data_IF_583904170527
#
_entry.id   IF_583904170527
#
_cell.length_a   1.000
_cell.length_b   1.000
_cell.length_c   1.000
_cell.angle_alpha   90.00
_cell.angle_beta   90.00
_cell.angle_gamma   90.00
#
_symmetry.space_group_name_H-M   'P 1'
#
loop_
_entity.id
_entity.type
_entity.pdbx_description
1 polymer ?
#
# COMPACT_ATOMS: atom_id res chain seq x y z
N UNK A 1 -1.33 -20.03 -17.16
CA UNK A 1 -0.33 -20.26 -16.47
C UNK A 1 -0.19 -19.64 -14.78
N UNK A 2 -0.88 -20.38 -13.85
CA UNK A 2 -0.61 -19.69 -12.53
C UNK A 2 0.73 -19.43 -12.23
N UNK A 3 1.21 -18.48 -11.66
CA UNK A 3 2.22 -17.53 -11.26
C UNK A 3 2.76 -18.40 -9.96
N UNK A 4 2.82 -19.40 -9.84
CA UNK A 4 3.78 -19.31 -8.40
C UNK A 4 4.03 -17.78 -7.31
N UNK A 5 3.56 -17.76 -6.90
CA UNK A 5 4.10 -16.71 -5.89
C UNK A 5 4.58 -17.16 -4.07
N UNK A 6 5.63 -17.19 -3.32
CA UNK A 6 6.06 -17.42 -2.12
C UNK A 6 6.23 -16.02 -1.47
N UNK A 7 6.06 -15.64 -0.30
CA UNK A 7 6.32 -15.18 0.98
C UNK A 7 6.94 -16.03 2.06
N UNK A 8 8.15 -15.02 2.44
CA UNK A 8 8.81 -15.15 3.90
C UNK A 8 9.18 -14.07 4.27
N UNK A 9 9.95 -14.21 5.68
CA UNK A 9 9.80 -13.17 6.51
C UNK A 9 11.40 -12.87 6.97
N UNK A 10 12.27 -11.56 6.63
CA UNK A 10 13.77 -11.86 7.56
C UNK A 10 14.31 -11.38 8.36
N UNK A 11 14.74 -11.23 9.03
CA UNK A 11 15.43 -10.50 10.29
C UNK A 11 16.30 -9.26 9.80
N UNK A 12 16.74 -8.59 10.69
CA UNK A 12 17.55 -7.81 10.30
C UNK A 12 19.42 -8.19 9.57
N UNK A 13 19.42 -9.19 9.82
CA UNK A 13 20.93 -10.33 9.00
C UNK A 13 20.52 -10.64 7.99
N UNK A 14 19.17 -10.56 7.70
CA UNK A 14 19.13 -11.40 6.42
C UNK A 14 18.50 -13.07 6.44
N UNK A 15 18.63 -13.66 7.90
CA UNK A 15 18.00 -14.81 8.24
C UNK A 15 16.77 -15.43 7.81
N UNK A 16 15.99 -16.17 7.53
CA UNK A 16 14.91 -16.28 7.00
C UNK A 16 13.96 -16.70 8.17
N UNK A 17 13.15 -16.38 8.96
CA UNK A 17 12.35 -16.16 10.36
C UNK A 17 11.28 -17.06 9.94
N UNK A 18 10.23 -17.16 8.98
CA UNK A 18 9.54 -17.69 8.60
C UNK A 18 9.18 -17.81 7.04
N UNK A 19 8.73 -19.14 6.46
CA UNK A 19 8.07 -18.89 4.87
C UNK A 19 6.66 -19.26 4.58
N UNK A 20 5.76 -19.66 3.88
CA UNK A 20 4.67 -19.56 3.62
C UNK A 20 4.78 -20.84 2.43
N UNK A 21 3.40 -21.84 2.59
CA UNK A 21 3.17 -23.14 2.15
C UNK A 21 3.86 -23.34 0.68
N UNK A 22 3.76 -22.22 -0.14
CA UNK A 22 4.66 -22.04 -1.41
C UNK A 22 5.95 -22.19 -1.33
N UNK A 23 6.58 -21.89 -0.30
CA UNK A 23 7.87 -21.29 -0.02
C UNK A 23 8.83 -22.69 -0.72
N UNK A 24 8.48 -23.99 -0.24
CA UNK A 24 8.67 -25.06 -0.86
C UNK A 24 8.55 -25.89 -2.22
N UNK A 25 7.33 -25.36 -2.62
CA UNK A 25 6.95 -25.93 -3.84
C UNK A 25 8.26 -25.14 -4.70
N UNK A 26 8.47 -23.51 -4.50
CA UNK A 26 9.43 -22.95 -5.67
C UNK A 26 10.67 -23.36 -5.30
N UNK A 27 11.29 -23.65 -3.85
CA UNK A 27 12.62 -23.39 -3.91
C UNK A 27 13.07 -25.13 -3.56
N UNK A 28 12.42 -25.87 -3.04
CA UNK A 28 12.37 -27.10 -2.71
C UNK A 28 13.05 -27.40 -1.22
N UNK A 29 13.26 -26.06 -0.26
CA UNK A 29 13.35 -25.85 1.05
C UNK A 29 12.03 -25.89 1.75
N UNK A 30 11.74 -27.01 2.52
CA UNK A 30 10.56 -26.95 4.02
C UNK A 30 11.03 -25.52 4.64
N UNK A 31 10.13 -25.49 5.38
CA UNK A 31 9.81 -24.85 6.59
C UNK A 31 11.07 -25.54 8.12
N UNK A 32 11.11 -26.68 7.59
CA UNK A 32 11.57 -27.64 8.62
C UNK A 32 13.30 -27.42 8.33
N UNK A 33 13.51 -27.18 6.71
CA UNK A 33 14.68 -26.85 6.62
C UNK A 33 15.33 -25.60 6.90
N UNK A 34 14.65 -24.63 7.23
CA UNK A 34 14.73 -23.00 6.94
C UNK A 34 14.94 -23.24 8.77
N UNK A 35 14.02 -23.62 9.70
CA UNK A 35 14.49 -23.85 10.70
C UNK A 35 15.84 -24.37 11.64
N UNK A 36 15.87 -25.58 11.12
CA UNK A 36 17.22 -27.01 11.13
C UNK A 36 18.57 -26.16 10.89
N UNK A 37 18.62 -24.96 9.21
CA UNK A 37 19.88 -24.90 9.15
C UNK A 37 20.07 -23.41 9.01
N UNK A 38 19.41 -22.76 10.39
CA UNK A 38 19.09 -21.27 10.20
C UNK A 38 19.53 -20.47 8.62
N UNK A 39 18.68 -20.98 8.18
CA UNK A 39 18.75 -20.32 6.52
C UNK A 39 19.04 -18.84 6.51
N UNK A 40 19.94 -18.18 5.53
CA UNK A 40 20.09 -17.00 5.14
C UNK A 40 19.57 -16.64 3.61
N UNK A 41 18.74 -15.15 3.08
CA UNK A 41 18.76 -14.71 2.27
C UNK A 41 20.05 -15.29 0.80
N UNK A 42 21.02 -15.67 1.66
CA UNK A 42 22.45 -15.87 0.37
C UNK A 42 22.53 -17.19 -0.03
N UNK A 43 21.91 -18.17 0.94
CA UNK A 43 22.03 -19.81 0.37
C UNK A 43 20.99 -19.55 -0.97
N UNK A 44 19.74 -18.65 -0.78
CA UNK A 44 19.00 -18.81 -2.23
C UNK A 44 19.65 -18.16 -3.38
N UNK A 45 20.63 -17.43 -3.27
CA UNK A 45 21.54 -16.92 -4.28
C UNK A 45 22.58 -17.47 -4.70
N UNK A 46 22.85 -17.74 -6.02
CA UNK A 46 23.89 -18.37 -6.58
C UNK A 46 25.28 -17.43 -6.07
N UNK A 47 26.42 -18.10 -5.71
CA UNK A 47 27.36 -17.76 -5.41
C UNK A 47 28.00 -16.85 -6.43
N UNK A 48 27.74 -16.83 -7.53
CA UNK A 48 28.24 -16.37 -8.13
C UNK A 48 27.22 -14.65 -8.56
N UNK A 49 26.15 -14.96 -8.28
CA UNK A 49 25.47 -14.03 -7.92
C UNK A 49 25.39 -12.27 -6.55
N UNK A 50 26.07 -13.41 -5.93
CA UNK A 50 25.55 -12.72 -5.03
C UNK A 50 26.23 -11.45 -4.42
N UNK A 51 27.41 -10.72 -4.86
CA UNK A 51 27.95 -9.47 -5.13
C UNK A 51 27.23 -8.41 -5.76
N UNK A 52 26.82 -8.93 -6.93
CA UNK A 52 25.54 -8.52 -7.82
C UNK A 52 23.87 -8.43 -6.86
N UNK A 53 23.42 -9.38 -6.41
CA UNK A 53 22.36 -8.78 -5.62
C UNK A 53 22.20 -8.29 -4.83
N UNK A 54 23.72 -7.85 -4.12
CA UNK A 54 23.78 -6.86 -2.89
C UNK A 54 24.02 -5.45 -3.27
N UNK A 55 24.94 -5.45 -4.17
CA UNK A 55 24.67 -3.94 -4.86
C UNK A 55 23.13 -3.28 -5.58
N UNK A 56 22.37 -4.27 -6.21
CA UNK A 56 21.84 -3.83 -6.44
C UNK A 56 20.03 -3.22 -5.39
N UNK A 57 19.92 -4.58 -4.54
CA UNK A 57 19.14 -4.44 -3.27
C UNK A 57 19.95 -3.01 -2.39
N UNK A 58 21.48 -2.94 -1.82
CA UNK A 58 21.75 -1.72 -1.28
C UNK A 58 21.62 0.01 -2.63
N UNK A 59 21.90 -0.46 -3.72
CA UNK A 59 21.21 0.86 -4.62
C UNK A 59 19.40 1.29 -4.18
N UNK A 60 18.46 0.02 -4.38
CA UNK A 60 17.05 0.21 -4.13
C UNK A 60 16.97 0.79 -2.64
N UNK A 61 17.45 0.09 -1.50
CA UNK A 61 17.41 0.38 -0.62
C UNK A 61 17.95 1.66 0.30
N UNK A 62 18.54 2.24 -0.40
CA UNK A 62 19.62 3.93 -0.32
C UNK A 62 18.07 4.78 -1.26
N UNK A 63 17.31 4.26 -1.81
CA UNK A 63 16.25 5.24 -2.07
C UNK A 63 14.97 5.00 -1.90
N UNK A 64 14.56 4.08 -1.56
CA UNK A 64 13.15 3.74 -0.89
C UNK A 64 13.70 2.50 0.43
N UNK A 65 12.40 1.82 0.68
CA UNK A 65 12.38 1.00 2.12
C UNK A 65 11.90 -0.58 1.34
N UNK A 66 11.49 -0.30 -0.04
CA UNK A 66 11.24 -1.57 -0.94
C UNK A 66 12.70 -2.02 -1.78
N UNK A 67 12.94 -3.04 -2.19
CA UNK A 67 13.58 -3.57 -3.33
C UNK A 67 12.67 -4.47 -4.53
N UNK A 68 12.87 -4.05 -5.53
CA UNK A 68 11.99 -4.95 -6.82
C UNK A 68 13.39 -5.18 -7.95
N UNK A 69 13.37 -6.61 -7.84
CA UNK A 69 14.70 -7.12 -8.58
C UNK A 69 14.40 -8.47 -8.71
N UNK A 70 15.03 -8.54 -10.32
CA UNK A 70 14.69 -10.10 -11.17
C UNK A 70 16.53 -10.58 -10.54
N UNK A 71 16.26 -12.32 -10.20
CA UNK A 71 17.57 -12.48 -10.07
C UNK A 71 17.59 -13.94 -9.98
N UNK A 72 19.00 -14.50 -10.29
CA UNK A 72 18.48 -16.10 -9.95
C UNK A 72 18.17 -17.10 -8.72
N UNK A 73 17.40 -17.79 -8.41
CA UNK A 73 17.02 -18.36 -7.34
C UNK A 73 17.71 -19.74 -7.36
N UNK A 74 19.04 -19.96 -6.62
CA UNK A 74 19.09 -21.77 -6.35
C UNK A 74 18.42 -22.22 -5.32
N UNK A 75 17.97 -23.79 -6.01
CA UNK A 75 17.35 -24.49 -5.39
C UNK A 75 17.72 -25.71 -4.81
N UNK A 76 17.05 -26.10 -3.70
CA UNK A 76 17.46 -27.63 -2.95
C UNK A 76 18.05 -28.23 -4.10
N UNK A 77 17.27 -29.02 -5.32
CA UNK A 77 17.65 -29.71 -6.28
C UNK A 77 19.07 -29.17 -6.99
N UNK A 78 19.78 -28.52 -6.90
CA UNK A 78 20.62 -27.42 -7.50
C UNK A 78 20.72 -26.94 -8.76
N UNK A 79 18.64 -26.84 -9.51
CA UNK A 79 18.90 -25.66 -10.67
C UNK A 79 18.31 -24.80 -10.32
N UNK A 80 18.73 -23.55 -11.08
CA UNK A 80 18.76 -21.96 -10.72
C UNK A 80 17.32 -22.04 -11.24
N UNK A 81 16.17 -21.23 -10.75
CA UNK A 81 15.24 -20.35 -11.09
C UNK A 81 15.49 -18.80 -11.94
N UNK A 82 14.77 -18.42 -12.46
CA UNK A 82 14.17 -16.86 -12.24
C UNK A 82 13.38 -16.43 -11.61
N UNK A 83 13.51 -15.65 -10.79
CA UNK A 83 12.62 -14.84 -9.94
C UNK A 83 12.29 -13.90 -10.14
N UNK A 84 11.09 -13.14 -9.87
CA UNK A 84 11.23 -11.72 -9.27
C UNK A 84 10.87 -11.23 -8.09
N UNK A 85 11.50 -10.60 -7.87
CA UNK A 85 11.59 -10.06 -6.13
C UNK A 85 11.13 -8.63 -5.58
N UNK A 86 9.78 -9.06 -4.84
CA UNK A 86 9.43 -7.90 -3.78
C UNK A 86 9.84 -7.84 -2.52
N UNK A 87 10.71 -6.63 -2.64
CA UNK A 87 11.30 -6.84 -0.77
C UNK A 87 10.71 -5.56 -0.27
N UNK A 88 10.18 -5.67 0.99
CA UNK A 88 9.81 -4.18 2.16
C UNK A 88 10.28 -4.55 3.42
N UNK A 89 11.23 -3.47 3.62
CA UNK A 89 12.26 -3.74 4.96
C UNK A 89 11.04 -2.44 5.86
N UNK A 90 11.23 -2.89 6.85
CA UNK A 90 9.88 -2.40 8.03
C UNK A 90 10.63 -2.38 9.34
N UNK A 91 10.27 -1.38 10.41
CA UNK A 91 10.73 -1.88 11.56
C UNK A 91 10.15 -2.69 12.27
N UNK A 92 9.70 -3.40 12.90
CA UNK A 92 9.40 -4.55 13.96
C UNK A 92 9.23 -3.66 15.06
N UNK A 93 8.33 -3.06 15.83
CA UNK A 93 8.28 -2.57 17.37
C UNK A 93 8.35 -3.79 18.44
N UNK A 94 7.45 -4.84 18.29
CA UNK A 94 7.89 -5.67 19.18
C UNK A 94 9.02 -6.13 19.78
N UNK A 95 10.04 -5.96 18.72
CA UNK A 95 11.31 -6.84 18.78
C UNK A 95 12.06 -6.09 18.51
N UNK A 96 12.12 -4.75 18.33
CA UNK A 96 12.77 -3.74 17.88
C UNK A 96 13.83 -3.41 16.88
N UNK A 97 13.45 -4.58 16.01
CA UNK A 97 14.28 -4.41 14.97
C UNK A 97 13.89 -4.33 13.78
N UNK A 98 14.75 -4.05 12.88
CA UNK A 98 14.15 -3.82 10.97
C UNK A 98 14.50 -5.45 10.85
N UNK A 99 13.33 -5.68 10.33
CA UNK A 99 12.91 -7.20 9.37
C UNK A 99 12.20 -6.46 7.62
N UNK A 100 12.58 -7.68 6.58
CA UNK A 100 12.14 -7.57 5.34
C UNK A 100 11.33 -8.75 5.07
N UNK A 101 10.06 -8.61 4.72
CA UNK A 101 9.28 -8.81 4.32
C UNK A 101 9.45 -9.15 2.25
N UNK A 102 9.86 -10.48 2.03
CA UNK A 102 10.21 -10.91 0.79
C UNK A 102 8.93 -11.30 -0.26
N UNK A 103 8.27 -11.20 -1.41
CA UNK A 103 7.29 -12.13 -2.10
C UNK A 103 8.30 -12.31 -3.00
N UNK A 104 7.92 -13.52 -3.62
CA UNK A 104 9.41 -14.23 -5.02
C UNK A 104 7.94 -14.50 -5.60
N UNK A 105 8.20 -14.53 -7.10
CA UNK A 105 7.49 -15.12 -7.56
C UNK A 105 8.57 -16.03 -9.32
N UNK A 106 8.03 -16.81 -9.47
CA UNK A 106 8.74 -17.63 -10.31
C UNK A 106 8.39 -17.45 -11.86
N UNK A 107 9.50 -16.23 -12.70
CA UNK A 107 9.06 -15.81 -13.79
C UNK A 107 10.60 -16.37 -14.81
N UNK A 108 10.58 -17.88 -14.61
CA UNK A 108 11.32 -18.65 -15.52
C UNK A 108 11.17 -18.78 -16.93
N UNK A 109 9.90 -18.92 -16.90
CA UNK A 109 9.19 -19.66 -18.40
C UNK A 109 9.16 -18.14 -19.14
N UNK A 110 8.82 -16.59 -18.53
CA UNK A 110 9.49 -15.33 -19.23
C UNK A 110 11.00 -15.38 -19.60
N UNK A 111 11.50 -15.58 -18.97
CA UNK A 111 12.92 -15.30 -19.02
C UNK A 111 13.79 -15.82 -20.13
N UNK A 112 13.20 -17.24 -20.25
CA UNK A 112 13.90 -18.18 -21.66
C UNK A 112 13.46 -17.20 -22.78
N UNK A 113 12.85 -16.33 -22.87
CA UNK A 113 12.15 -15.44 -24.21
C UNK A 113 13.39 -14.52 -23.98
N UNK A 114 13.57 -13.72 -23.28
CA UNK A 114 14.70 -12.61 -22.49
C UNK A 114 15.99 -12.35 -23.56
N UNK A 115 16.63 -13.22 -24.79
CA UNK A 115 17.44 -13.17 -25.35
C UNK A 115 17.20 -12.35 -26.77
N UNK A 116 15.94 -11.73 -26.50
CA UNK A 116 15.70 -10.94 -27.82
C UNK A 116 15.68 -9.74 -27.46
N UNK A 117 16.26 -8.56 -27.75
CA UNK A 117 15.84 -6.96 -28.31
C UNK A 117 15.55 -6.01 -27.21
N UNK A 118 16.27 -4.49 -27.29
CA UNK A 118 15.81 -3.80 -26.21
C UNK A 118 14.33 -3.37 -26.10
N UNK A 119 13.31 -3.82 -27.20
CA UNK A 119 12.14 -3.70 -26.96
C UNK A 119 11.04 -4.43 -26.14
N UNK A 120 12.34 -5.62 -25.17
CA UNK A 120 11.72 -6.01 -24.22
C UNK A 120 12.18 -5.60 -22.78
N UNK A 121 12.76 -4.48 -23.04
CA UNK A 121 13.16 -3.88 -21.54
C UNK A 121 11.91 -2.76 -21.39
N UNK A 122 11.72 -2.29 -22.19
CA UNK A 122 9.88 -1.54 -22.51
C UNK A 122 9.11 -2.18 -21.73
N UNK A 123 9.07 -3.65 -22.22
CA UNK A 123 7.69 -4.14 -21.80
C UNK A 123 7.83 -4.87 -20.40
N UNK A 124 9.02 -4.93 -19.48
CA UNK A 124 9.56 -5.84 -18.40
C UNK A 124 9.64 -4.38 -17.70
N UNK A 125 9.59 -2.93 -17.58
CA UNK A 125 9.18 -2.36 -16.81
C UNK A 125 7.63 -2.06 -16.94
N UNK A 126 7.20 -2.46 -17.70
CA UNK A 126 5.53 -1.93 -18.05
C UNK A 126 4.81 -3.03 -17.06
N UNK A 127 5.34 -4.67 -17.05
CA UNK A 127 4.27 -5.48 -16.55
C UNK A 127 5.28 -5.25 -14.89
N UNK A 128 6.34 -4.52 -14.69
CA UNK A 128 6.52 -4.34 -13.45
C UNK A 128 5.69 -3.19 -12.50
N UNK A 129 5.22 -2.15 -13.47
CA UNK A 129 4.79 -1.29 -12.60
C UNK A 129 3.13 -1.82 -12.69
N UNK A 130 2.69 -2.58 -13.95
CA UNK A 130 1.67 -3.47 -14.03
C UNK A 130 1.26 -4.29 -12.75
N UNK A 131 2.60 -4.83 -12.21
CA UNK A 131 2.27 -5.77 -11.40
C UNK A 131 2.22 -5.17 -9.80
N UNK A 132 3.45 -4.16 -9.73
CA UNK A 132 3.27 -3.08 -8.48
C UNK A 132 1.59 -2.18 -7.98
N UNK A 133 1.20 -1.64 -9.80
CA UNK A 133 -0.17 -1.38 -9.46
C UNK A 133 -0.99 -2.42 -8.65
N UNK A 134 -1.14 -3.54 -9.01
CA UNK A 134 -2.13 -5.03 -9.22
C UNK A 134 -2.26 -5.26 -7.47
N UNK A 135 -0.71 -4.98 -6.95
CA UNK A 135 -0.90 -5.31 -5.54
C UNK A 135 -0.95 -4.27 -4.90
N UNK A 136 -0.77 -2.65 -5.17
CA UNK A 136 -0.80 -1.26 -4.53
C UNK A 136 -2.10 -0.88 -4.51
N UNK A 137 -2.70 -0.90 -5.76
CA UNK A 137 -4.01 -0.21 -5.82
C UNK A 137 -5.65 -1.25 -6.08
N UNK A 138 -6.64 -0.60 -5.52
CA UNK A 138 -7.83 -0.90 -5.75
C UNK A 138 -8.38 -1.11 -6.69
N UNK A 139 -8.44 -2.47 -7.45
CA UNK A 139 -9.04 -2.68 -8.82
C UNK A 139 -10.01 -1.74 -9.51
N UNK A 140 -10.98 -1.13 -8.67
CA UNK A 140 -11.91 -0.94 -9.21
C UNK A 140 -12.16 0.63 -9.38
N UNK A 141 -10.92 1.52 -8.13
CA UNK A 141 -10.83 2.88 -8.25
C UNK A 141 -9.42 3.22 -8.86
N UNK A 142 -8.42 2.32 -8.59
CA UNK A 142 -7.33 2.96 -9.12
C UNK A 142 -6.11 3.27 -8.39
N UNK A 143 -7.18 3.54 -6.95
CA UNK A 143 -6.40 4.54 -5.76
C UNK A 143 -5.45 2.91 -4.44
N UNK A 144 -4.59 3.68 -3.88
CA UNK A 144 -4.12 2.48 -3.21
C UNK A 144 -4.91 1.66 -2.29
N UNK A 145 -4.48 0.25 -2.37
CA UNK A 145 -5.20 -0.08 -1.66
C UNK A 145 -5.41 -0.11 0.44
N UNK A 146 -5.90 -0.49 0.63
CA UNK A 146 -5.84 -0.39 2.48
C UNK A 146 -4.30 -0.77 2.51
N UNK A 147 -3.87 -2.56 2.19
CA UNK A 147 -2.54 -2.47 2.80
C UNK A 147 -1.33 -1.98 2.34
N UNK A 148 -1.29 -1.51 0.93
CA UNK A 148 -0.29 -0.05 0.84
C UNK A 148 -0.55 0.69 1.40
N UNK A 149 -2.08 1.82 1.54
CA UNK A 149 -1.84 2.70 2.04
C UNK A 149 -1.34 2.78 3.48
N UNK A 150 -1.61 2.03 4.13
CA UNK A 150 -1.57 1.48 6.10
C UNK A 150 0.27 2.00 6.14
N UNK A 151 0.93 0.98 5.18
CA UNK A 151 2.26 0.82 5.38
C UNK A 151 3.03 1.78 4.22
N UNK A 152 2.41 2.14 3.58
CA UNK A 152 3.04 3.92 3.40
C UNK A 152 3.31 4.67 4.37
N UNK A 153 2.16 4.96 5.19
CA UNK A 153 2.06 5.91 6.35
C UNK A 153 2.58 5.48 7.29
N UNK A 154 2.33 4.42 7.36
CA UNK A 154 3.30 3.94 8.59
C UNK A 154 4.91 3.78 8.73
N UNK A 155 5.65 3.64 7.76
CA UNK A 155 6.20 4.53 7.18
C UNK A 155 7.07 5.95 6.88
N UNK A 156 5.94 6.84 6.70
CA UNK A 156 5.74 8.20 6.36
C UNK A 156 5.77 9.30 7.97
N UNK A 157 4.92 8.24 8.65
CA UNK A 157 5.02 9.03 9.97
C UNK A 157 6.07 8.74 11.22
N UNK A 158 6.77 7.55 10.71
CA UNK A 158 8.46 7.37 11.37
C UNK A 158 9.16 8.92 10.73
N UNK A 159 8.86 9.10 9.99
CA UNK A 159 9.95 10.63 9.66
C UNK A 159 9.61 12.02 9.91
N UNK A 160 8.58 11.90 10.80
CA UNK A 160 7.64 12.84 12.20
C UNK A 160 8.72 14.04 12.18
N UNK A 161 8.89 15.12 11.32
CA UNK A 161 9.02 16.54 11.15
C UNK A 161 7.87 16.88 10.15
N UNK A 162 6.38 16.73 10.69
CA UNK A 162 5.56 17.70 9.52
C UNK A 162 3.86 17.23 11.07
N UNK A 163 3.04 18.21 10.29
CA UNK A 163 2.39 17.89 10.67
C UNK A 163 1.00 17.06 9.85
N UNK A 164 0.43 16.00 10.63
CA UNK A 164 -0.45 15.05 9.47
C UNK A 164 -2.03 15.76 9.94
N UNK A 165 -2.71 14.94 8.85
CA UNK A 165 -4.05 15.15 8.48
C UNK A 165 -4.17 13.67 7.63
N UNK A 166 -5.01 12.47 8.53
CA UNK A 166 -6.11 11.76 8.37
C UNK A 166 -7.44 11.47 8.14
N UNK A 167 -7.97 11.61 6.76
CA UNK A 167 -9.26 11.55 6.92
C UNK A 167 -10.05 10.40 6.26
N UNK A 168 -11.05 9.42 7.02
CA UNK A 168 -12.19 9.01 6.68
C UNK A 168 -12.87 9.37 6.04
N UNK A 169 -13.69 8.55 4.95
CA UNK A 169 -14.86 9.08 3.65
C UNK A 169 -15.69 7.93 3.94
N UNK A 170 -17.15 8.28 4.11
CA UNK A 170 -18.11 6.80 3.87
C UNK A 170 -19.25 7.51 2.70
N UNK A 171 -19.42 6.80 1.50
CA UNK A 171 -20.45 6.88 0.54
C UNK A 171 -21.82 7.27 1.41
N UNK A 172 -22.68 8.28 1.56
CA UNK A 172 -24.10 8.23 2.14
C UNK A 172 -24.61 7.73 1.61
N UNK A 173 -25.59 6.64 2.10
CA UNK A 173 -26.41 5.79 1.79
C UNK A 173 -25.82 4.85 0.42
N UNK A 174 -24.55 4.46 0.81
CA UNK A 174 -24.33 4.00 -0.56
C UNK A 174 -25.12 2.26 -1.13
N UNK A 175 -25.58 1.74 0.51
CA UNK A 175 -26.37 0.20 0.09
C UNK A 175 -27.76 0.41 -0.51
N UNK A 176 -28.32 1.99 -0.60
CA UNK A 176 -29.66 2.20 -1.06
C UNK A 176 -29.44 2.55 -2.11
N UNK A 177 -28.78 3.53 -2.95
CA UNK A 177 -27.72 3.73 -4.44
C UNK A 177 -27.71 2.48 -4.64
N UNK A 178 -27.54 1.42 -4.78
CA UNK A 178 -27.37 0.35 -5.49
C UNK A 178 -28.15 -0.64 -5.45
N UNK A 179 -29.05 -0.92 -4.02
CA UNK A 179 -30.37 -1.39 -4.37
C UNK A 179 -31.39 -0.59 -5.66
N UNK A 180 -31.12 0.78 -5.98
CA UNK A 180 -32.61 1.47 -6.73
C UNK A 180 -31.32 1.00 -8.34
N UNK A 181 -30.37 1.49 -8.18
CA UNK A 181 -29.94 1.76 -9.43
C UNK A 181 -28.59 0.19 -10.05
N UNK A 182 -28.53 -0.23 -9.06
CA UNK A 182 -27.56 -1.87 -9.08
C UNK A 182 -26.06 -1.34 -8.88
N UNK A 183 -25.57 -2.71 -8.80
CA UNK A 183 -24.16 -2.70 -8.52
C UNK A 183 -23.33 -2.42 -9.87
N UNK A 184 -23.57 -2.25 -10.59
CA UNK A 184 -22.46 -1.13 -12.11
C UNK A 184 -22.70 -0.07 -11.80
N UNK A 185 -23.63 0.65 -11.76
CA UNK A 185 -23.64 2.26 -11.76
C UNK A 185 -23.11 2.32 -10.21
N UNK A 186 -23.34 1.26 -8.91
CA UNK A 186 -22.31 1.79 -7.37
C UNK A 186 -21.03 1.52 -8.02
N UNK A 187 -20.54 0.92 -9.09
CA UNK A 187 -18.96 0.70 -9.12
C UNK A 187 -18.80 1.84 -9.52
N UNK A 188 -19.31 3.02 -10.81
CA UNK A 188 -19.10 3.94 -11.39
C UNK A 188 -19.13 5.12 -10.27
N UNK A 189 -20.02 5.26 -9.72
CA UNK A 189 -20.04 6.18 -8.67
C UNK A 189 -18.93 5.66 -7.68
N UNK A 190 -18.32 4.55 -7.45
CA UNK A 190 -17.11 4.94 -6.57
C UNK A 190 -15.92 5.31 -7.42
N UNK A 191 -16.06 4.92 -8.57
CA UNK A 191 -14.83 5.71 -9.62
C UNK A 191 -15.18 6.79 -9.64
N UNK A 192 -16.21 7.74 -9.61
CA UNK A 192 -16.15 9.00 -9.17
C UNK A 192 -15.54 9.77 -8.27
N UNK A 193 -16.05 8.99 -7.29
CA UNK A 193 -15.35 9.68 -5.97
C UNK A 193 -13.87 9.27 -5.60
N UNK A 194 -13.76 8.34 -6.56
CA UNK A 194 -12.18 8.43 -6.21
C UNK A 194 -11.09 9.42 -7.55
N UNK A 195 -11.95 9.36 -8.20
CA UNK A 195 -11.90 10.38 -9.81
C UNK A 195 -11.70 12.08 -9.27
N UNK A 196 -12.77 12.01 -8.14
CA UNK A 196 -12.61 13.40 -7.66
C UNK A 196 -11.84 13.73 -6.73
N UNK A 197 -11.74 12.83 -6.07
CA UNK A 197 -10.56 12.49 -4.93
C UNK A 197 -9.50 13.03 -5.13
N UNK A 198 -8.46 12.30 -6.12
CA UNK A 198 -7.17 12.63 -6.32
C UNK A 198 -7.41 13.62 -7.12
N UNK A 199 -8.14 14.63 -8.14
CA UNK A 199 -8.31 15.89 -8.53
C UNK A 199 -8.06 16.91 -7.57
N UNK A 200 -8.41 16.50 -6.21
CA UNK A 200 -8.43 17.68 -4.96
C UNK A 200 -7.39 17.18 -4.12
N UNK A 201 -6.90 16.47 -4.76
CA UNK A 201 -5.65 15.93 -3.81
C UNK A 201 -4.03 16.80 -4.54
N UNK A 202 -3.03 17.05 -3.93
CA UNK A 202 -2.07 17.09 -3.95
C UNK A 202 -0.81 15.92 -4.65
N UNK A 203 0.08 15.98 -4.86
CA UNK A 203 0.99 14.92 -5.89
C UNK A 203 1.54 14.10 -4.67
N UNK A 204 1.99 14.85 -3.25
CA UNK A 204 2.64 14.02 -2.17
C UNK A 204 1.45 13.63 -0.90
N UNK A 205 -0.02 14.18 -1.26
CA UNK A 205 -1.16 13.54 -0.38
C UNK A 205 -1.43 11.96 -1.40
N UNK A 206 -2.07 11.34 -0.43
CA UNK A 206 -2.07 10.26 -0.23
C UNK A 206 -3.74 9.51 -0.19
N UNK A 207 -4.10 8.59 -0.80
CA UNK A 207 -5.69 8.38 -0.86
C UNK A 207 -5.67 6.86 -1.72
N UNK A 208 -6.81 6.35 -0.51
CA UNK A 208 -7.36 4.95 -0.79
C UNK A 208 -8.70 4.66 -0.68
N UNK A 209 -8.69 3.42 -1.46
CA UNK A 209 -9.86 2.75 -1.08
C UNK A 209 -9.68 1.43 0.28
N UNK A 210 -10.49 1.92 1.22
CA UNK A 210 -10.28 0.85 2.60
C UNK A 210 -11.12 -0.50 2.18
N UNK A 211 -12.29 -0.52 1.56
CA UNK A 211 -13.18 -1.50 1.35
C UNK A 211 -14.87 -1.45 1.26
N UNK A 212 -15.30 -1.72 0.06
CA UNK A 212 -16.78 -1.11 0.17
C UNK A 212 -16.68 0.33 -0.19
N UNK A 213 -17.59 1.31 -0.02
CA UNK A 213 -17.78 2.28 0.37
C UNK A 213 -16.83 3.57 1.09
N UNK A 214 -15.76 2.63 1.76
CA UNK A 214 -15.32 3.83 2.43
C UNK A 214 -13.74 3.84 2.18
N UNK A 215 -13.49 5.22 2.12
CA UNK A 215 -11.67 5.63 1.45
C UNK A 215 -11.21 6.20 2.89
N UNK A 216 -9.90 6.63 2.28
CA UNK A 216 -9.35 7.06 3.24
C UNK A 216 -8.08 8.35 2.17
N UNK A 217 -7.86 9.16 3.21
CA UNK A 217 -6.91 10.56 2.92
C UNK A 217 -6.06 10.65 4.28
N UNK A 218 -4.72 10.62 3.34
CA UNK A 218 -3.35 11.24 4.36
C UNK A 218 -2.57 12.34 3.68
N UNK A 219 -2.69 13.45 4.50
CA UNK A 219 -1.66 14.68 3.92
C UNK A 219 -0.63 15.17 5.09
N UNK A 220 -0.13 15.74 4.56
CA UNK A 220 1.19 16.12 5.46
C UNK A 220 1.43 17.11 5.04
N UNK A 221 1.43 18.38 6.30
CA UNK A 221 2.20 19.63 5.82
C UNK A 221 3.45 20.02 6.72
N UNK A 222 3.86 21.25 6.47
CA UNK A 222 5.09 21.56 6.64
C UNK A 222 4.40 22.31 7.84
N UNK A 223 5.38 22.24 9.43
CA UNK A 223 4.70 22.56 10.77
C UNK A 223 4.54 23.93 10.76
N UNK A 224 5.03 24.81 9.47
CA UNK A 224 4.87 26.28 9.98
C UNK A 224 3.50 26.42 9.49
N UNK A 225 2.66 25.74 8.62
CA UNK A 225 1.39 25.97 8.48
C UNK A 225 0.24 26.24 9.03
N UNK A 226 -0.22 26.96 9.40
CA UNK A 226 -1.09 27.08 10.23
C UNK A 226 -2.49 26.10 10.86
N UNK A 227 -2.96 25.73 11.78
CA UNK A 227 -3.70 24.58 11.52
C UNK A 227 -5.23 24.99 10.57
N UNK A 228 -5.78 26.14 10.96
CA UNK A 228 -6.60 26.58 10.08
C UNK A 228 -6.50 26.72 8.78
N UNK A 229 -5.41 26.71 8.52
CA UNK A 229 -5.02 26.12 6.81
C UNK A 229 -5.62 24.77 6.43
N UNK A 230 -4.60 24.08 7.56
CA UNK A 230 -4.93 22.70 7.20
C UNK A 230 -6.73 22.08 7.12
N UNK A 231 -7.42 22.86 8.00
CA UNK A 231 -8.82 22.56 8.00
C UNK A 231 -9.56 23.30 6.80
N UNK A 232 -9.14 23.96 6.24
CA UNK A 232 -9.71 24.74 5.41
C UNK A 232 -9.82 23.79 4.13
N UNK A 233 -8.40 23.38 4.11
CA UNK A 233 -8.41 22.65 2.91
C UNK A 233 -9.13 21.40 2.86
N UNK A 234 -9.14 20.77 3.90
CA UNK A 234 -9.82 19.70 3.93
C UNK A 234 -11.40 19.42 3.75
N UNK A 235 -11.99 21.03 4.16
CA UNK A 235 -13.26 21.32 3.90
C UNK A 235 -13.43 21.92 2.37
N UNK A 236 -12.31 22.50 1.81
CA UNK A 236 -12.52 22.88 -0.01
C UNK A 236 -11.95 21.00 -0.77
N UNK A 237 -11.41 19.90 -0.08
CA UNK A 237 -11.78 19.04 -0.67
C UNK A 237 -13.33 18.46 -0.05
N UNK A 238 -13.62 18.65 0.69
CA UNK A 238 -14.74 17.94 1.03
C UNK A 238 -15.74 18.44 -0.19
N UNK A 239 -16.30 20.03 -0.34
CA UNK A 239 -17.42 20.60 -0.57
C UNK A 239 -17.03 20.32 -2.38
N UNK A 240 -15.65 19.78 -2.49
CA UNK A 240 -16.03 19.89 -4.22
C UNK A 240 -15.91 18.39 -4.19
N UNK A 241 -15.58 17.33 -3.21
CA UNK A 241 -16.26 15.73 -3.40
C UNK A 241 -17.58 15.57 -3.53
N UNK A 242 -18.23 16.17 -2.34
CA UNK A 242 -19.68 16.11 -2.32
C UNK A 242 -20.48 16.88 -2.65
N UNK A 243 -19.85 17.91 -3.15
CA UNK A 243 -20.86 18.43 -4.89
C UNK A 243 -20.85 18.23 -5.92
N UNK A 244 -19.92 17.17 -6.13
CA UNK A 244 -19.65 16.49 -7.73
C UNK A 244 -20.30 15.25 -7.42
N UNK A 245 -20.25 14.27 -6.39
CA UNK A 245 -21.13 13.08 -6.17
C UNK A 245 -22.60 13.14 -5.96
N UNK A 246 -23.16 14.40 -5.41
CA UNK A 246 -24.46 14.62 -4.95
C UNK A 246 -24.88 15.00 -6.43
N UNK A 247 -24.55 15.81 -7.58
CA UNK A 247 -24.92 16.33 -9.06
C UNK A 247 -24.46 15.15 -9.65
N UNK A 248 -24.47 14.12 -9.32
CA UNK A 248 -24.51 12.58 -10.17
C UNK A 248 -25.88 12.15 -10.10
N UNK A 249 -26.63 11.52 -10.68
CA UNK A 249 -27.57 11.31 -11.06
C UNK A 249 -27.83 10.15 -10.32
N UNK A 250 -28.92 10.10 -8.63
CA UNK A 250 -29.12 9.37 -7.62
C UNK A 250 -28.53 9.83 -6.66
N UNK A 251 -27.42 10.63 -6.54
CA UNK A 251 -26.23 10.84 -5.67
C UNK A 251 -26.28 11.21 -4.51
N UNK A 252 -25.93 10.49 -3.08
CA UNK A 252 -26.43 10.89 -2.50
C UNK A 252 -25.41 11.55 -1.02
N UNK A 253 -24.19 11.78 -1.61
CA UNK A 253 -23.30 12.52 -1.18
C UNK A 253 -22.04 11.65 -0.34
N UNK A 254 -21.44 12.05 0.54
CA UNK A 254 -20.40 12.01 1.12
C UNK A 254 -20.29 12.42 2.80
N UNK A 255 -19.67 11.44 3.84
CA UNK A 255 -19.52 12.24 4.84
C UNK A 255 -18.12 11.36 5.49
N UNK A 256 -17.47 13.08 6.06
CA UNK A 256 -15.83 12.57 5.84
C UNK A 256 -15.75 13.07 7.66
N UNK A 257 -14.56 12.67 8.06
CA UNK A 257 -14.18 12.37 9.48
C UNK A 257 -12.51 12.95 9.35
N UNK A 258 -12.36 13.97 9.87
CA UNK A 258 -10.24 14.10 9.89
C UNK A 258 -9.90 14.25 11.29
N UNK A 259 -8.72 13.94 11.72
CA UNK A 259 -8.07 13.77 12.31
C UNK A 259 -6.58 15.11 12.20
N UNK A 260 -6.20 16.05 13.11
CA UNK A 260 -5.26 16.40 12.97
C UNK A 260 -3.80 16.12 13.92
N UNK A 261 -3.10 15.66 13.43
CA UNK A 261 -1.74 15.54 14.68
C UNK A 261 -0.92 16.47 14.13
N UNK A 262 -0.02 17.11 15.72
CA UNK A 262 1.08 18.05 15.61
C UNK A 262 1.89 17.35 15.83
N UNK A 263 1.91 16.62 16.76
CA UNK A 263 2.90 15.71 17.08
C UNK A 263 2.96 13.92 16.52
N UNK A 264 4.09 13.54 17.58
CA UNK A 264 4.47 12.45 17.08
C UNK A 264 2.86 10.94 16.99
N UNK A 265 2.15 10.88 15.97
CA UNK A 265 1.56 9.91 16.11
C UNK A 265 1.42 8.75 15.32
N UNK A 266 0.62 7.06 15.93
CA UNK A 266 0.72 6.11 14.95
C UNK A 266 -0.42 6.06 14.32
N UNK A 267 -0.45 5.66 13.13
CA UNK A 267 -0.92 5.37 11.89
C UNK A 267 -2.56 4.71 12.72
N UNK A 268 -2.45 3.53 13.61
CA UNK A 268 -3.60 2.77 14.16
C UNK A 268 -4.63 4.17 14.91
N UNK A 269 -3.92 4.99 15.48
CA UNK A 269 -4.74 5.99 16.72
C UNK A 269 -5.22 6.83 15.52
N UNK A 270 -4.10 7.51 14.74
CA UNK A 270 -5.15 8.76 13.50
C UNK A 270 -6.41 7.95 12.70
N UNK A 271 -5.87 6.05 12.39
CA UNK A 271 -7.14 5.85 12.16
C UNK A 271 -8.25 5.94 12.79
N UNK A 272 -8.55 5.16 14.01
CA UNK A 272 -8.97 5.45 15.00
C UNK A 272 -9.98 6.58 15.47
N UNK A 273 -9.31 7.83 15.54
CA UNK A 273 -9.38 9.13 15.88
C UNK A 273 -10.26 9.29 14.27
N UNK A 274 -9.72 9.53 13.10
CA UNK A 274 -10.52 9.87 12.22
C UNK A 274 -11.78 9.16 11.68
N UNK A 275 -12.10 7.41 12.27
CA UNK A 275 -13.30 7.16 11.94
C UNK A 275 -14.00 6.85 13.26
N UNK A 276 -13.89 7.37 14.82
CA UNK A 276 -14.57 8.12 15.63
C UNK A 276 -15.19 9.49 14.97
N UNK A 277 -14.38 10.39 14.14
CA UNK A 277 -14.71 11.93 13.72
C UNK A 277 -15.95 11.96 12.69
N UNK A 278 -15.89 10.48 11.87
CA UNK A 278 -16.81 10.30 10.21
C UNK A 278 -17.52 9.35 11.22
N UNK A 279 -17.56 8.91 12.12
CA UNK A 279 -18.85 8.34 13.09
C UNK A 279 -19.98 9.44 13.55
N UNK A 280 -19.08 10.77 14.24
CA UNK A 280 -20.14 11.69 14.88
C UNK A 280 -20.61 12.39 13.70
N UNK A 281 -19.92 12.43 11.88
CA UNK A 281 -20.04 12.95 10.94
C UNK A 281 -21.65 12.30 10.40
N UNK A 282 -21.65 11.30 10.14
CA UNK A 282 -22.81 10.24 10.22
C UNK A 282 -24.02 10.50 11.17
N UNK A 283 -23.70 10.50 12.28
CA UNK A 283 -24.76 10.94 13.74
C UNK A 283 -25.55 11.87 13.90
N UNK A 284 -24.18 12.71 13.01
CA UNK A 284 -25.43 14.29 13.17
C UNK A 284 -26.36 15.03 12.18
N UNK A 285 -25.99 13.60 10.60
CA UNK A 285 -27.09 14.08 10.06
C UNK A 285 -26.48 13.37 8.59
N UNK A 286 -25.18 13.49 8.74
CA UNK A 286 -24.51 12.93 7.11
C UNK A 286 -24.35 14.29 6.28
N UNK A 287 -23.30 14.00 5.24
CA UNK A 287 -23.14 14.70 4.44
C UNK A 287 -22.52 16.05 4.96
N UNK A 288 -21.14 15.82 6.01
CA UNK A 288 -20.64 16.73 6.48
C UNK A 288 -19.41 16.30 6.64
N UNK A 289 -17.81 17.43 6.86
CA UNK A 289 -16.95 16.79 7.48
C UNK A 289 -17.15 17.26 8.99
N UNK A 290 -16.10 16.55 9.94
CA UNK A 290 -16.39 16.61 11.07
C UNK A 290 -14.10 16.88 11.04
N UNK A 291 -14.12 17.38 11.97
CA UNK A 291 -12.75 17.70 12.53
C UNK A 291 -11.98 17.55 13.46
N UNK A 292 -11.27 16.92 14.02
CA UNK A 292 -10.70 16.87 15.43
C UNK A 292 -9.09 16.80 15.39
N UNK A 293 -8.85 17.59 16.61
CA UNK A 293 -6.95 17.22 17.19
C UNK A 293 -6.72 16.37 17.53
N UNK A 294 -6.13 15.89 17.08
CA UNK A 294 -5.15 14.05 18.05
C UNK A 294 -5.09 14.14 19.27
N UNK A 295 -5.66 13.45 20.16
CA UNK A 295 -5.86 13.25 21.35
C UNK A 295 -6.94 14.22 21.75
N UNK A 296 -8.17 15.10 21.02
CA UNK A 296 -8.96 15.24 21.64
C UNK A 296 -9.94 14.09 21.72
N UNK A 297 -10.90 13.99 23.51
CA UNK A 297 -11.77 13.59 23.53
C UNK A 297 -13.21 13.30 22.69
#
# INVERSE_FOLDING_TARGET
HTVQCSRYLLDGSWNILSVDDNFEKLTGYSGEDVEKNSMNQMDLIPEADRTEYLCRTNANLAKSTYVLQEHRLHRKDGKDIYVFCYGRVFYDSAVKQDRAEIIISDVSSTYSMKILTDAEQNKAEVRLRNWENTYRTDSLTGLLNHAAFRNDMEMKLLSGDFNAMMIMIDVDKFKQYNDTYGHHNGDKYLILVAQTLLASLRNEDFASRMGGDEFAVMMFFNKSVPEKAIKEHAQQIFDKVNLTVKSAEGGTGISMGAVIAKSEATFNRLYEEADNALYEAKESGRGRLVVKEHGEK
#
